data_IF_677816801508
#
_entry.id   IF_677816801508
#
_cell.length_a   1.000
_cell.length_b   1.000
_cell.length_c   1.000
_cell.angle_alpha   90.00
_cell.angle_beta   90.00
_cell.angle_gamma   90.00
#
_symmetry.space_group_name_H-M   'P 1'
#
loop_
_entity.id
_entity.type
_entity.pdbx_description
1 polymer ?
#
# COMPACT_ATOMS: atom_id res chain seq x y z
N UNK A 1 17.14 14.93 -10.84
CA UNK A 1 16.00 14.44 -10.28
C UNK A 1 15.01 14.91 -8.96
N UNK A 2 15.73 14.69 -8.04
CA UNK A 2 15.86 14.94 -6.38
C UNK A 2 15.26 16.71 -6.76
N UNK A 3 16.07 17.64 -7.40
CA UNK A 3 16.22 18.67 -7.32
C UNK A 3 15.01 19.21 -8.06
N UNK A 4 14.59 18.40 -9.22
CA UNK A 4 13.54 18.95 -9.79
C UNK A 4 12.30 18.47 -9.52
N UNK A 5 12.28 17.28 -9.03
CA UNK A 5 10.84 17.15 -8.13
C UNK A 5 10.38 18.18 -6.91
N UNK A 6 12.06 18.66 -5.67
CA UNK A 6 12.08 19.54 -5.02
C UNK A 6 11.22 21.40 -5.12
N UNK A 7 11.80 21.43 -6.65
CA UNK A 7 11.33 22.81 -7.13
C UNK A 7 9.87 22.87 -7.60
N UNK A 8 9.44 21.61 -8.16
CA UNK A 8 7.78 21.02 -8.36
C UNK A 8 6.89 20.85 -7.26
N UNK A 9 7.84 20.88 -6.00
CA UNK A 9 6.79 19.94 -4.50
C UNK A 9 6.35 18.26 -5.18
N UNK A 10 7.42 18.29 -6.24
CA UNK A 10 6.53 16.61 -6.34
C UNK A 10 6.85 15.15 -5.62
N UNK A 11 6.14 14.42 -5.51
CA UNK A 11 6.47 12.81 -4.85
C UNK A 11 7.80 12.49 -5.58
N UNK A 12 8.64 12.02 -4.90
CA UNK A 12 9.46 10.57 -5.28
C UNK A 12 9.34 9.58 -5.26
N UNK A 13 9.08 8.84 -5.92
CA UNK A 13 8.82 7.25 -5.16
C UNK A 13 10.03 6.33 -6.12
N UNK A 14 10.96 5.32 -5.14
CA UNK A 14 11.72 4.39 -5.51
C UNK A 14 11.21 3.37 -4.71
N UNK A 15 12.01 1.95 -5.57
CA UNK A 15 11.50 0.46 -4.85
C UNK A 15 13.21 0.70 -4.34
N UNK A 16 12.71 0.43 -2.62
CA UNK A 16 14.05 0.39 -1.57
C UNK A 16 14.15 -0.46 -0.96
N UNK A 17 15.23 -1.37 -0.67
CA UNK A 17 15.21 -2.35 0.41
C UNK A 17 14.79 -3.50 -0.12
N UNK A 18 14.47 -3.39 -1.22
CA UNK A 18 13.37 -4.72 -1.31
C UNK A 18 13.91 -5.80 -1.39
N UNK A 19 15.14 -6.09 -1.70
CA UNK A 19 15.74 -7.72 -1.76
C UNK A 19 17.52 -7.34 -1.10
N UNK A 20 17.94 -8.93 -0.65
CA UNK A 20 19.24 -8.95 -0.44
C UNK A 20 20.17 -8.50 -1.26
N UNK A 21 20.01 -8.42 -2.15
CA UNK A 21 20.82 -8.78 -3.61
C UNK A 21 21.11 -6.86 -3.57
N UNK A 22 20.26 -5.92 -3.82
CA UNK A 22 20.07 -4.86 -3.50
C UNK A 22 20.82 -4.26 -2.55
N UNK A 23 20.83 -4.97 -1.36
CA UNK A 23 21.54 -4.28 -0.01
C UNK A 23 22.52 -4.65 -0.51
N UNK A 24 23.26 -5.58 -0.54
CA UNK A 24 24.68 -5.94 -0.85
C UNK A 24 25.44 -5.62 -2.09
N UNK A 25 24.34 -5.18 -3.08
CA UNK A 25 25.65 -4.30 -4.09
C UNK A 25 25.73 -2.76 -3.64
N UNK A 26 24.48 -1.93 -2.44
CA UNK A 26 25.22 -0.90 -1.84
C UNK A 26 26.21 -1.06 -1.73
N UNK A 27 26.09 -2.14 -0.64
CA UNK A 27 27.38 -1.95 0.68
C UNK A 27 28.81 -2.40 -0.10
N UNK A 28 28.77 -2.66 -1.49
CA UNK A 28 29.89 -3.25 -2.33
C UNK A 28 30.19 -2.22 -2.89
N UNK A 29 29.48 -1.73 -3.14
CA UNK A 29 29.70 0.16 -4.56
C UNK A 29 30.27 1.07 -3.82
N UNK A 30 28.87 1.20 -2.48
CA UNK A 30 29.48 2.61 -1.87
C UNK A 30 29.03 2.33 -0.65
N UNK A 31 29.71 1.54 0.19
CA UNK A 31 29.98 1.01 1.50
C UNK A 31 28.80 1.71 2.25
N UNK A 32 27.45 1.85 2.03
CA UNK A 32 26.32 2.48 2.27
C UNK A 32 25.46 1.45 1.81
N UNK A 33 24.20 1.23 2.65
CA UNK A 33 22.97 0.66 2.75
C UNK A 33 22.26 1.57 1.83
N UNK A 34 20.89 1.47 0.91
CA UNK A 34 20.34 2.05 0.24
C UNK A 34 20.02 3.27 0.04
N UNK A 35 19.20 3.05 1.76
CA UNK A 35 18.52 4.24 2.35
C UNK A 35 19.67 5.57 2.77
N UNK A 36 20.85 4.87 3.59
CA UNK A 36 22.37 5.57 3.80
C UNK A 36 22.95 6.40 2.44
N UNK A 37 22.39 5.95 1.79
CA UNK A 37 23.64 6.27 -0.07
C UNK A 37 21.80 7.49 0.01
N UNK A 38 20.98 6.89 0.01
CA UNK A 38 20.09 8.64 -0.76
C UNK A 38 20.49 9.78 0.24
N UNK A 39 20.22 9.44 1.64
CA UNK A 39 20.43 10.29 2.28
C UNK A 39 21.76 10.92 2.64
N UNK A 40 22.76 10.65 1.75
CA UNK A 40 24.32 11.34 1.69
C UNK A 40 23.92 12.12 0.54
N UNK A 41 22.93 11.73 -0.23
CA UNK A 41 23.14 12.63 -1.65
C UNK A 41 21.90 13.92 -1.26
N UNK A 42 21.24 13.81 -0.19
CA UNK A 42 20.03 14.74 0.15
C UNK A 42 18.96 14.32 -0.88
N UNK A 43 18.68 13.34 -0.61
CA UNK A 43 17.59 12.95 -1.65
C UNK A 43 16.04 12.77 -1.17
N UNK A 44 16.45 12.16 0.78
CA UNK A 44 15.55 11.59 1.25
C UNK A 44 15.11 13.10 1.89
N UNK A 45 13.67 13.08 2.10
CA UNK A 45 12.78 14.36 2.46
C UNK A 45 11.05 14.02 2.53
N UNK A 46 10.34 14.14 3.73
CA UNK A 46 9.32 14.37 3.45
C UNK A 46 8.62 14.17 2.13
N UNK A 47 8.81 14.45 0.96
CA UNK A 47 8.22 13.61 -0.02
C UNK A 47 8.89 12.56 -0.84
N UNK A 48 9.40 11.68 -0.28
CA UNK A 48 10.03 10.54 -0.56
C UNK A 48 9.44 9.26 0.15
N UNK A 49 9.39 8.60 -1.02
CA UNK A 49 8.02 7.21 -0.86
C UNK A 49 9.37 6.18 -1.08
N UNK A 50 9.57 5.22 -0.08
CA UNK A 50 10.26 4.04 -0.45
C UNK A 50 9.19 3.08 -0.88
N UNK A 51 9.04 1.98 -1.51
CA UNK A 51 8.58 1.36 -1.88
C UNK A 51 9.04 -0.29 -1.65
N UNK A 52 8.48 -1.39 -0.85
CA UNK A 52 8.75 -2.38 -0.29
C UNK A 52 9.48 -1.96 1.12
N UNK A 53 10.54 -1.65 1.19
CA UNK A 53 11.42 -1.37 2.63
C UNK A 53 11.54 -2.76 3.85
N UNK A 54 11.60 -3.62 3.04
CA UNK A 54 11.60 -5.33 3.68
C UNK A 54 12.90 -4.95 4.40
N UNK A 55 14.12 -5.07 3.87
CA UNK A 55 14.92 -5.31 4.82
C UNK A 55 15.67 -3.96 5.40
N UNK A 56 15.29 -3.24 6.31
CA UNK A 56 15.94 -2.37 6.83
C UNK A 56 16.41 -2.52 7.90
N UNK A 57 17.61 -1.74 8.11
CA UNK A 57 18.53 -1.91 9.55
C UNK A 57 18.20 -0.76 10.36
N UNK A 58 18.69 -0.86 11.66
CA UNK A 58 17.86 -0.09 12.84
C UNK A 58 17.90 1.55 12.15
N UNK A 59 19.41 1.36 11.89
CA UNK A 59 19.61 3.46 11.42
C UNK A 59 19.12 3.63 10.42
N UNK A 60 19.25 2.81 9.25
CA UNK A 60 17.84 3.22 7.80
C UNK A 60 15.91 3.31 8.74
N UNK A 61 15.93 2.39 9.44
CA UNK A 61 14.70 2.70 10.51
C UNK A 61 14.58 4.50 11.08
N UNK A 62 15.63 4.54 11.50
CA UNK A 62 15.80 5.93 11.85
C UNK A 62 16.04 7.00 10.82
N UNK A 63 16.72 7.29 9.87
CA UNK A 63 16.67 7.53 9.02
C UNK A 63 15.13 8.23 8.32
N UNK A 64 14.40 7.05 8.07
CA UNK A 64 13.17 7.55 7.54
C UNK A 64 11.99 8.36 8.68
N UNK A 65 12.46 7.80 10.17
CA UNK A 65 11.76 8.62 10.71
C UNK A 65 12.35 9.70 10.24
N UNK A 66 13.14 10.22 10.98
CA UNK A 66 14.10 11.74 11.10
C UNK A 66 13.96 12.66 10.00
N UNK A 67 13.82 11.84 8.66
CA UNK A 67 13.51 12.60 7.33
C UNK A 67 11.94 12.42 6.81
N UNK A 68 10.94 12.31 7.70
CA UNK A 68 9.79 11.74 7.76
C UNK A 68 9.29 11.16 6.16
N UNK A 69 10.54 10.12 5.98
CA UNK A 69 10.20 9.20 4.76
C UNK A 69 8.68 8.76 4.76
N UNK A 70 8.27 8.33 3.63
CA UNK A 70 6.78 7.15 4.29
C UNK A 70 7.16 6.08 3.25
N UNK A 71 6.83 5.04 3.67
CA UNK A 71 6.81 3.61 3.44
C UNK A 71 5.60 2.82 2.64
N UNK A 72 5.98 2.37 1.61
CA UNK A 72 5.13 1.59 0.89
C UNK A 72 4.77 0.41 0.70
N UNK A 73 3.87 -0.36 1.46
CA UNK A 73 4.88 -2.25 1.31
C UNK A 73 3.36 -2.65 0.65
N UNK A 74 4.24 -3.26 -0.59
CA UNK A 74 3.17 -4.51 -1.32
C UNK A 74 3.09 -5.66 -0.76
N UNK A 75 2.26 -6.00 -0.02
CA UNK A 75 2.77 -7.54 0.65
C UNK A 75 2.22 -8.73 -0.25
N UNK A 76 1.75 -8.59 -1.03
CA UNK A 76 1.74 -10.00 -2.38
C UNK A 76 3.23 -9.90 -2.92
N UNK A 77 3.79 -9.37 -3.70
CA UNK A 77 4.82 -8.70 -3.77
C UNK A 77 6.20 -9.20 -2.97
N UNK A 78 6.02 -8.43 -1.73
CA UNK A 78 7.29 -8.89 -0.62
C UNK A 78 7.02 -10.06 -0.24
N UNK A 79 6.37 -10.83 -0.24
CA UNK A 79 6.64 -12.09 0.18
C UNK A 79 7.61 -13.29 -0.44
N UNK A 80 7.50 -12.76 -1.82
CA UNK A 80 8.68 -13.62 -2.39
C UNK A 80 10.30 -13.62 -2.07
N UNK A 81 10.23 -11.78 -1.00
CA UNK A 81 11.83 -11.72 -0.75
C UNK A 81 12.01 -11.79 0.67
N UNK A 82 10.52 -11.30 1.63
CA UNK A 82 11.06 -11.34 2.98
C UNK A 82 9.85 -10.56 3.49
N UNK A 83 9.71 -10.33 4.81
CA UNK A 83 8.25 -9.54 5.54
C UNK A 83 8.76 -8.62 6.31
N UNK A 84 8.33 -7.39 5.97
CA UNK A 84 9.35 -6.68 6.71
C UNK A 84 8.72 -6.36 7.93
N UNK A 85 9.63 -5.70 8.78
CA UNK A 85 9.11 -5.08 10.47
C UNK A 85 8.05 -4.41 10.60
N UNK A 86 7.02 -4.33 9.86
CA UNK A 86 5.92 -2.98 9.71
C UNK A 86 5.50 -2.54 11.32
N UNK A 87 5.54 -3.75 11.99
CA UNK A 87 5.12 -2.65 13.66
C UNK A 87 6.35 -2.09 14.37
N UNK A 88 7.52 -2.18 14.08
CA UNK A 88 8.42 -1.70 14.48
C UNK A 88 8.69 -0.48 13.50
N UNK A 89 8.25 -0.02 12.33
CA UNK A 89 8.17 1.43 11.99
C UNK A 89 7.12 1.57 12.10
N UNK A 90 5.58 1.52 12.71
CA UNK A 90 3.94 2.12 12.78
C UNK A 90 5.23 2.63 14.36
N UNK A 91 5.43 1.82 15.35
CA UNK A 91 5.91 2.40 16.62
C UNK A 91 6.87 3.27 16.76
N UNK A 92 7.95 3.40 15.43
CA UNK A 92 8.61 4.43 15.52
C UNK A 92 7.62 5.90 14.93
N UNK A 93 6.67 5.92 14.77
CA UNK A 93 5.49 6.77 13.89
C UNK A 93 5.83 6.72 12.26
N UNK A 94 6.25 5.69 12.02
CA UNK A 94 6.96 6.26 10.33
C UNK A 94 5.75 5.53 9.45
N UNK A 95 4.82 6.71 8.84
CA UNK A 95 4.25 6.21 7.90
C UNK A 95 4.12 5.56 7.32
N UNK A 96 2.63 4.23 6.77
CA UNK A 96 3.44 3.01 6.40
C UNK A 96 1.86 3.10 5.71
N UNK A 97 1.45 3.11 4.04
CA UNK A 97 0.40 2.28 3.44
C UNK A 97 0.74 1.26 2.25
N UNK A 98 -0.13 0.79 2.18
CA UNK A 98 -0.64 -0.43 1.34
C UNK A 98 -0.33 -0.05 -0.16
N UNK A 99 -0.01 -0.74 -1.77
CA UNK A 99 0.48 -0.61 -2.75
C UNK A 99 -0.24 -2.22 -3.35
N UNK A 100 -0.02 -2.18 -4.72
CA UNK A 100 -0.40 -4.02 -5.13
C UNK A 100 0.98 -4.13 -5.55
N UNK A 101 1.84 -3.21 -6.38
CA UNK A 101 3.01 -3.35 -7.19
C UNK A 101 2.26 -3.82 -9.02
N UNK A 102 2.64 -4.48 -9.36
CA UNK A 102 2.55 -4.52 -10.76
C UNK A 102 1.42 -5.56 -10.52
N UNK A 103 0.32 -5.23 -11.89
CA UNK A 103 -0.87 -6.16 -12.35
C UNK A 103 -0.42 -7.64 -11.97
N UNK A 104 0.88 -8.30 -12.70
CA UNK A 104 1.14 -9.77 -12.22
C UNK A 104 0.84 -10.19 -10.97
N UNK A 105 1.11 -9.36 -10.10
CA UNK A 105 1.11 -9.68 -8.43
C UNK A 105 -0.21 -9.70 -7.53
N UNK A 106 -1.17 -10.91 -7.75
CA UNK A 106 -2.53 -10.66 -7.41
C UNK A 106 -3.46 -9.83 -7.77
N UNK A 107 -3.04 -9.24 -8.94
CA UNK A 107 -4.46 -8.50 -9.78
C UNK A 107 -4.89 -7.31 -9.30
N UNK A 108 -4.19 -5.73 -8.50
CA UNK A 108 -4.37 -4.84 -8.73
C UNK A 108 -5.37 -4.21 -6.98
N UNK A 109 -5.89 -5.45 -6.16
CA UNK A 109 -6.44 -5.82 -5.40
C UNK A 109 -6.19 -5.12 -3.89
N UNK A 110 -6.58 -4.16 -3.64
CA UNK A 110 -6.01 -3.72 -1.91
C UNK A 110 -6.66 -5.26 -0.81
N UNK A 111 -7.62 -5.10 -1.35
CA UNK A 111 -8.40 -6.31 -0.31
C UNK A 111 -7.11 -7.60 -0.17
N UNK A 112 -6.73 -7.74 -1.46
CA UNK A 112 -6.24 -9.46 -1.42
C UNK A 112 -4.89 -8.56 -0.51
N UNK A 113 -4.22 -8.10 -0.47
CA UNK A 113 -3.14 -7.53 0.12
C UNK A 113 -3.39 -6.79 1.20
N UNK A 114 -4.38 -6.90 2.04
CA UNK A 114 -4.94 -6.40 3.43
C UNK A 114 -4.58 -7.53 4.03
N UNK A 115 -5.22 -8.71 3.06
CA UNK A 115 -5.06 -10.29 4.09
C UNK A 115 -4.34 -11.26 3.52
N UNK A 116 -3.25 -10.72 2.85
CA UNK A 116 -2.25 -11.27 3.12
C UNK A 116 -1.09 -10.26 3.90
N UNK A 117 -0.85 -9.28 4.10
CA UNK A 117 -0.55 -8.41 4.91
C UNK A 117 -0.66 -9.28 6.59
N UNK A 118 -1.80 -9.09 6.69
CA UNK A 118 -2.42 -9.90 8.34
C UNK A 118 -2.13 -11.09 8.27
N UNK A 119 -2.04 -11.68 7.58
CA UNK A 119 -1.61 -13.49 7.57
C UNK A 119 -0.03 -13.69 7.90
N UNK A 120 0.63 -12.74 6.91
CA UNK A 120 2.07 -12.72 7.10
C UNK A 120 2.38 -11.86 8.40
N UNK A 121 2.06 -10.92 8.95
CA UNK A 121 2.38 -10.07 10.17
C UNK A 121 2.46 -11.11 11.32
N UNK A 122 1.14 -11.94 11.65
CA UNK A 122 0.81 -13.05 12.07
C UNK A 122 1.68 -13.87 12.44
N UNK A 123 2.25 -14.76 11.14
CA UNK A 123 3.12 -16.03 11.00
C UNK A 123 4.29 -14.81 11.46
N UNK A 124 4.67 -13.75 11.07
CA UNK A 124 6.30 -13.60 11.70
C UNK A 124 6.40 -12.74 13.12
N UNK A 125 5.49 -12.06 13.41
CA UNK A 125 5.37 -11.31 14.42
C UNK A 125 4.59 -11.59 15.87
N UNK A 126 3.52 -11.94 14.98
CA UNK A 126 1.91 -12.21 16.20
C UNK A 126 2.85 -13.82 16.75
N UNK A 127 2.97 -14.52 16.14
CA UNK A 127 3.34 -16.13 16.88
C UNK A 127 4.60 -15.59 17.64
N UNK A 128 5.65 -15.40 17.19
CA UNK A 128 7.07 -14.74 18.17
C UNK A 128 6.37 -14.20 19.43
N UNK A 129 5.42 -13.43 19.48
CA UNK A 129 5.16 -12.83 20.80
C UNK A 129 3.70 -12.38 21.30
N UNK A 130 3.34 -13.99 20.88
CA UNK A 130 2.08 -14.88 21.76
C UNK A 130 0.89 -13.61 21.24
N UNK A 131 1.03 -12.60 20.36
CA UNK A 131 -0.04 -12.01 19.80
C UNK A 131 -0.68 -12.36 18.55
N UNK A 132 -1.89 -13.00 18.36
CA UNK A 132 -2.11 -12.83 17.02
C UNK A 132 -3.14 -11.61 16.73
N UNK A 133 -3.25 -10.43 17.36
CA UNK A 133 -3.74 -9.67 16.75
C UNK A 133 -2.44 -8.29 16.51
N UNK A 134 -1.59 -8.59 16.43
CA UNK A 134 -0.07 -7.60 16.37
C UNK A 134 -0.26 -6.58 15.54
N UNK A 135 -1.39 -6.97 14.25
CA UNK A 135 -1.60 -5.98 13.41
C UNK A 135 -3.10 -5.92 13.30
N UNK A 136 -4.22 -5.23 14.22
CA UNK A 136 -5.33 -4.71 14.02
C UNK A 136 -6.11 -4.59 12.74
N UNK A 137 -7.20 -5.06 12.33
CA UNK A 137 -7.93 -4.94 10.90
C UNK A 137 -7.89 -3.39 10.41
N UNK A 138 -8.64 -2.60 11.91
CA UNK A 138 -8.71 -0.85 12.06
C UNK A 138 -7.09 -0.39 11.31
N UNK A 139 -6.16 -1.18 11.57
CA UNK A 139 -4.24 -0.40 11.86
C UNK A 139 -4.67 -0.43 10.17
N UNK A 140 -4.63 -2.02 9.59
CA UNK A 140 -4.65 -2.52 8.14
C UNK A 140 -5.49 -1.29 6.99
N UNK A 141 -6.75 -1.46 8.03
CA UNK A 141 -7.41 -0.54 6.91
C UNK A 141 -7.50 0.48 7.07
N UNK A 142 -6.38 1.58 7.48
CA UNK A 142 -6.05 2.93 8.02
C UNK A 142 -4.90 3.25 6.67
N UNK A 143 -3.83 1.97 7.02
CA UNK A 143 -2.97 1.92 5.83
C UNK A 143 -3.47 1.88 4.34
N UNK A 144 -4.44 1.03 3.89
CA UNK A 144 -5.28 1.08 3.12
C UNK A 144 -6.06 2.23 2.43
N UNK A 145 -6.52 3.25 3.33
CA UNK A 145 -7.24 4.17 3.19
C UNK A 145 -6.10 5.43 3.60
N UNK A 146 -6.62 6.47 4.95
CA UNK A 146 -6.06 7.60 5.41
C UNK A 146 -4.72 7.56 5.27
N UNK A 147 -4.02 6.34 5.92
CA UNK A 147 -2.37 6.67 5.67
C UNK A 147 -1.87 6.45 4.01
N UNK A 148 -2.41 5.66 3.19
CA UNK A 148 -2.33 5.72 1.99
C UNK A 148 -2.60 7.31 1.04
N UNK A 149 -3.55 8.33 1.99
CA UNK A 149 -3.53 10.06 1.60
C UNK A 149 -2.69 10.22 2.06
N UNK A 150 -2.07 10.14 3.22
CA UNK A 150 -0.74 10.94 3.75
C UNK A 150 0.23 10.63 3.08
N UNK A 151 0.55 8.97 2.08
CA UNK A 151 1.73 9.31 1.47
C UNK A 151 1.52 9.53 0.59
N UNK A 152 0.87 10.23 0.03
CA UNK A 152 0.47 10.96 -1.17
C UNK A 152 0.54 12.30 -1.01
N UNK A 153 0.38 12.90 0.41
CA UNK A 153 0.09 14.51 0.81
C UNK A 153 -0.86 15.16 0.49
N UNK A 154 -2.07 13.83 0.61
CA UNK A 154 -3.35 14.52 0.26
C UNK A 154 -4.27 14.35 1.34
N UNK A 155 -5.52 15.45 1.13
CA UNK A 155 -6.12 15.16 2.27
C UNK A 155 -8.15 14.52 1.64
N UNK A 156 -7.37 13.22 2.10
CA UNK A 156 -8.76 12.43 1.69
C UNK A 156 -8.10 10.80 2.68
N UNK A 157 -8.92 10.12 2.54
CA UNK A 157 -8.83 8.80 3.03
C UNK A 157 -9.79 8.65 4.12
N UNK A 158 -10.18 9.38 4.22
CA UNK A 158 -11.74 9.41 5.21
C UNK A 158 -12.87 9.93 4.92
N UNK A 159 -14.11 9.82 5.34
CA UNK A 159 -15.45 10.24 4.94
C UNK A 159 -15.75 11.60 6.20
N UNK A 160 -15.17 12.43 6.23
CA UNK A 160 -15.61 14.13 7.04
C UNK A 160 -15.70 15.25 6.00
N UNK A 161 -16.59 15.84 6.70
CA UNK A 161 -16.54 17.14 5.90
C UNK A 161 -15.36 18.02 5.41
N UNK A 162 -15.26 18.86 4.37
CA UNK A 162 -14.43 18.97 4.01
C UNK A 162 -12.90 18.15 3.42
N UNK A 163 -13.13 16.84 3.40
CA UNK A 163 -11.90 15.98 2.87
C UNK A 163 -12.15 15.70 1.52
N UNK A 164 -11.33 14.99 0.21
CA UNK A 164 -12.06 14.78 -0.73
C UNK A 164 -12.93 13.47 -0.40
N UNK A 165 -14.01 13.67 -1.81
CA UNK A 165 -14.93 12.63 -1.39
C UNK A 165 -14.82 11.42 -2.62
N UNK A 166 -13.84 11.03 -1.69
CA UNK A 166 -13.22 9.21 -2.47
C UNK A 166 -13.99 8.31 -1.88
N UNK A 167 -15.11 7.53 -2.21
CA UNK A 167 -15.41 6.50 -1.28
C UNK A 167 -15.90 5.22 -2.03
N UNK A 168 -16.08 4.35 -1.65
CA UNK A 168 -17.31 3.32 -1.85
C UNK A 168 -18.03 2.72 -1.45
N UNK A 169 -19.50 2.25 -1.71
CA UNK A 169 -20.02 1.10 -1.10
C UNK A 169 -19.85 0.10 -1.24
N UNK A 170 -20.19 -0.62 -0.02
CA UNK A 170 -20.06 -2.15 0.02
C UNK A 170 -21.42 -3.09 0.16
N UNK A 171 -21.95 -4.05 -0.61
CA UNK A 171 -22.96 -4.43 -0.29
C UNK A 171 -22.99 -5.66 0.94
N UNK A 172 -23.24 -5.38 2.18
CA UNK A 172 -22.84 -6.42 3.00
C UNK A 172 -24.58 -7.72 3.06
N UNK A 173 -25.15 -7.28 2.42
CA UNK A 173 -26.18 -8.34 2.13
C UNK A 173 -26.09 -9.49 1.28
N UNK A 174 -24.58 -10.28 1.39
CA UNK A 174 -24.17 -11.55 1.04
C UNK A 174 -24.24 -12.27 1.72
N UNK A 175 -24.01 -13.76 1.10
CA UNK A 175 -23.82 -15.03 1.81
C UNK A 175 -23.04 -14.82 2.71
N UNK A 176 -21.54 -14.55 1.99
CA UNK A 176 -20.19 -15.00 2.78
C UNK A 176 -19.75 -14.00 3.80
N UNK A 177 -20.97 -12.48 3.71
CA UNK A 177 -20.73 -11.58 4.64
C UNK A 177 -21.59 -11.57 6.04
N UNK A 178 -22.61 -12.43 5.74
CA UNK A 178 -23.28 -12.49 6.54
C UNK A 178 -23.12 -13.75 7.80
N UNK A 179 -23.54 -13.74 9.43
CA UNK A 179 -23.74 -12.53 9.72
C UNK A 179 -22.95 -11.74 10.10
N UNK A 180 -23.21 -10.45 10.08
CA UNK A 180 -21.65 -9.82 10.53
C UNK A 180 -21.74 -9.10 11.91
N UNK A 181 -20.52 -9.76 12.35
CA UNK A 181 -20.53 -9.53 13.80
C UNK A 181 -19.88 -8.13 13.88
N UNK A 182 -17.93 -8.36 14.38
CA UNK A 182 -17.25 -7.39 13.82
C UNK A 182 -17.14 -6.64 12.38
N UNK A 183 -17.70 -5.35 11.96
CA UNK A 183 -17.72 -4.75 10.80
C UNK A 183 -16.44 -4.56 9.99
N UNK A 184 -15.41 -4.37 11.02
CA UNK A 184 -14.13 -3.78 10.81
C UNK A 184 -13.35 -4.83 10.37
N UNK A 185 -13.25 -6.41 11.03
CA UNK A 185 -12.66 -7.58 10.68
C UNK A 185 -13.66 -8.39 9.19
N UNK A 186 -14.78 -8.12 9.08
CA UNK A 186 -15.27 -8.46 7.98
C UNK A 186 -14.64 -7.63 6.82
N UNK A 187 -14.76 -6.52 7.14
CA UNK A 187 -14.66 -5.23 6.05
C UNK A 187 -12.87 -6.07 5.01
N UNK A 188 -12.04 -6.66 5.99
CA UNK A 188 -10.62 -6.98 5.77
C UNK A 188 -10.52 -8.15 5.79
N UNK A 189 -11.68 -9.42 5.97
CA UNK A 189 -11.52 -11.01 6.29
C UNK A 189 -12.22 -11.42 5.05
N UNK A 190 -13.40 -10.70 4.91
CA UNK A 190 -14.25 -11.55 3.99
C UNK A 190 -15.05 -10.67 2.60
N UNK A 191 -14.80 -9.33 2.58
CA UNK A 191 -14.66 -8.58 1.57
C UNK A 191 -14.13 -9.02 0.37
N UNK A 192 -14.82 -8.70 -0.39
CA UNK A 192 -13.53 -8.66 -1.88
C UNK A 192 -13.90 -7.42 -2.89
N UNK A 193 -13.07 -7.30 -4.16
CA UNK A 193 -13.62 -6.11 -4.93
C UNK A 193 -15.15 -6.50 -5.66
N UNK A 194 -15.41 -7.44 -5.89
CA UNK A 194 -16.80 -8.19 -6.16
C UNK A 194 -17.97 -7.13 -5.52
N UNK A 195 -17.68 -7.47 -4.08
CA UNK A 195 -19.10 -6.52 -3.36
C UNK A 195 -19.23 -5.19 -3.20
N UNK A 196 -17.91 -4.24 -4.51
CA UNK A 196 -18.59 -2.83 -3.91
C UNK A 196 -19.78 -2.57 -5.38
N UNK A 197 -20.40 -1.62 -4.54
CA UNK A 197 -21.40 -1.56 -5.81
C UNK A 197 -21.28 -0.39 -6.18
N UNK A 198 -20.90 0.51 -5.68
CA UNK A 198 -20.65 1.98 -6.32
C UNK A 198 -19.20 2.35 -6.05
N UNK A 199 -18.46 3.33 -6.45
CA UNK A 199 -17.47 3.75 -6.39
C UNK A 199 -17.27 5.35 -6.82
N UNK A 200 -16.84 6.40 -6.01
CA UNK A 200 -16.73 7.64 -6.66
C UNK A 200 -15.59 8.53 -6.72
N UNK A 201 -14.68 9.20 -6.79
CA UNK A 201 -13.61 9.80 -7.12
C UNK A 201 -13.81 11.37 -6.95
N UNK A 202 -13.32 12.26 -6.32
CA UNK A 202 -13.41 13.72 -5.97
C UNK A 202 -14.77 14.26 -6.34
N UNK A 203 -15.79 13.18 -5.63
CA UNK A 203 -16.92 13.75 -5.32
C UNK A 203 -17.62 12.65 -7.04
N UNK A 204 -17.10 12.60 -7.84
CA UNK A 204 -17.43 12.32 -8.98
C UNK A 204 -18.08 10.75 -9.43
N UNK A 205 -18.80 10.52 -9.25
CA UNK A 205 -19.71 8.46 -9.38
C UNK A 205 -18.84 8.18 -10.73
N UNK A 206 -17.83 7.01 -10.77
CA UNK A 206 -17.12 6.40 -11.65
C UNK A 206 -18.15 5.09 -11.73
N UNK A 207 -18.73 4.58 -10.92
CA UNK A 207 -19.09 3.04 -11.14
C UNK A 207 -20.71 3.58 -10.28
N UNK A 208 -21.84 3.00 -10.70
CA UNK A 208 -23.01 2.68 -10.06
C UNK A 208 -23.90 0.68 -10.27
N UNK A 209 -24.19 0.51 -8.79
CA UNK A 209 -24.59 -0.50 -8.91
C UNK A 209 -23.40 -1.51 -9.57
N UNK A 210 -22.06 -1.33 -9.71
CA UNK A 210 -21.84 -2.02 -10.76
C UNK A 210 -21.01 -2.03 -12.03
N UNK A 211 -22.37 -1.15 -12.61
CA UNK A 211 -22.09 -0.75 -13.87
C UNK A 211 -20.87 0.78 -13.69
N UNK A 212 -19.89 0.47 -14.51
CA UNK A 212 -18.81 1.51 -14.95
C UNK A 212 -19.54 2.68 -15.71
N UNK A 213 -19.41 4.14 -15.61
CA UNK A 213 -20.72 5.13 -15.90
C UNK A 213 -19.16 5.97 -17.19
N UNK A 214 -17.95 6.03 -16.88
CA UNK A 214 -16.84 6.47 -17.33
C UNK A 214 -16.49 6.02 -18.36
N UNK A 215 -16.10 4.04 -18.47
CA UNK A 215 -15.40 3.28 -19.32
C UNK A 215 -16.59 2.26 -20.06
N UNK A 216 -16.13 2.17 -21.09
CA UNK A 216 -16.68 1.28 -21.90
C UNK A 216 -15.57 -0.25 -21.88
N UNK A 217 -16.63 -1.35 -20.76
CA UNK A 217 -15.94 -2.22 -20.28
C UNK A 217 -15.37 -3.29 -21.71
N UNK A 218 -17.04 -3.51 -22.20
CA UNK A 218 -17.05 -4.37 -23.40
C UNK A 218 -16.23 -3.79 -24.66
N UNK A 219 -16.01 -2.59 -24.73
CA UNK A 219 -14.93 -2.44 -25.64
C UNK A 219 -12.95 -2.82 -24.88
N UNK A 220 -13.07 -2.13 -23.99
CA UNK A 220 -11.83 -2.94 -23.41
C UNK A 220 -11.31 -3.99 -23.15
N UNK A 221 -12.18 -5.07 -23.09
CA UNK A 221 -12.55 -6.61 -23.07
C UNK A 221 -11.88 -6.59 -24.20
N UNK A 222 -12.84 -6.55 -25.60
CA UNK A 222 -12.48 -6.81 -26.71
C UNK A 222 -11.18 -6.65 -27.51
N UNK A 223 -10.97 -4.73 -26.51
CA UNK A 223 -9.46 -4.80 -27.49
C UNK A 223 -7.96 -5.56 -26.54
N UNK A 224 -8.38 -5.65 -25.80
CA UNK A 224 -7.70 -6.92 -24.92
C UNK A 224 -7.25 -8.23 -25.71
N UNK A 225 -8.41 -8.63 -25.79
CA UNK A 225 -8.56 -10.14 -26.77
C UNK A 225 -7.56 -9.67 -28.20
N UNK A 226 -7.97 -8.83 -28.51
CA UNK A 226 -7.46 -8.56 -29.99
C UNK A 226 -6.19 -8.71 -30.23
N UNK A 227 -5.56 -7.84 -28.96
CA UNK A 227 -4.17 -8.04 -28.68
C UNK A 227 -3.86 -8.93 -28.24
N UNK A 228 -3.84 -9.40 -27.43
CA UNK A 228 -3.44 -11.09 -27.03
C UNK A 228 -3.60 -11.79 -28.13
N UNK A 229 -4.52 -12.19 -29.39
CA UNK A 229 -4.39 -12.87 -30.58
C UNK A 229 -3.04 -12.25 -31.17
N UNK A 230 -2.95 -11.36 -30.92
CA UNK A 230 -1.46 -10.95 -32.23
C UNK A 230 -0.17 -11.09 -31.27
N UNK A 231 0.34 -11.97 -29.99
CA UNK A 231 1.31 -11.95 -29.71
C UNK A 231 1.47 -13.55 -29.59
#
# INVERSE_FOLDING_TARGET
TSEHANERQALLQAHMNEYAGEVNFHLQRFQLRPYEYLDSLGVLSDRFIGAHSIILSEHEKALLRDRDVKVCHCPFSNCGKGIPDTPSLLEQGICVGLGTDGAAHGGLSLWNEMKIFRSVMNAKHGVAQGNPSIMPAKQILSMATRDGYRLMKEDGGVIAAGKKADFITINLRQPHLYPTGNLVNTLLECVTAADVCDAAVDGQLLMKNRELLTLDEERILADAERYMNTL
#
